data_IF_009748413260
#
_entry.id   IF_009748413260
#
_cell.length_a   1.000
_cell.length_b   1.000
_cell.length_c   1.000
_cell.angle_alpha   90.00
_cell.angle_beta   90.00
_cell.angle_gamma   90.00
#
_symmetry.space_group_name_H-M   'P 1'
#
loop_
_entity.id
_entity.type
_entity.pdbx_description
1 polymer ?
#
# COMPACT_ATOMS: atom_id res chain seq x y z
N UNK A 1 3.43 -61.83 54.13
CA UNK A 1 2.49 -61.52 55.29
C UNK A 1 3.51 -61.53 56.67
N UNK A 2 2.98 -59.93 57.34
CA UNK A 2 1.42 -59.25 57.15
C UNK A 2 2.41 -58.17 57.89
N UNK A 3 1.83 -56.89 57.71
CA UNK A 3 0.71 -56.00 57.38
C UNK A 3 0.83 -54.81 56.87
N UNK A 4 -0.14 -54.19 56.26
CA UNK A 4 -0.23 -52.73 55.90
C UNK A 4 -0.55 -51.86 56.96
N UNK A 5 -0.20 -50.53 56.83
CA UNK A 5 -1.59 -49.79 57.12
C UNK A 5 -1.12 -47.70 56.91
N UNK A 6 -1.70 -47.57 55.60
CA UNK A 6 -1.56 -46.20 55.03
C UNK A 6 -2.41 -45.34 56.32
N UNK A 7 -1.97 -43.90 55.49
CA UNK A 7 -2.38 -42.72 54.68
C UNK A 7 -2.30 -41.28 55.74
N UNK A 8 -2.43 -40.46 54.87
CA UNK A 8 -2.61 -38.96 55.27
C UNK A 8 -2.15 -37.69 56.32
N UNK A 9 -1.43 -37.14 56.05
CA UNK A 9 -1.28 -35.59 55.20
C UNK A 9 -2.35 -34.93 56.34
N UNK A 10 -1.32 -33.51 56.89
CA UNK A 10 -1.87 -32.24 56.78
C UNK A 10 -0.45 -31.14 56.64
N UNK A 11 -0.37 -30.16 56.60
CA UNK A 11 -0.38 -28.74 56.19
C UNK A 11 -0.59 -27.85 56.89
N UNK A 12 0.58 -27.04 57.73
CA UNK A 12 0.86 -26.08 58.67
C UNK A 12 2.22 -25.31 58.45
N UNK A 13 2.70 -24.55 57.41
CA UNK A 13 2.70 -23.07 57.19
C UNK A 13 3.74 -22.57 58.59
N UNK A 14 5.10 -22.09 58.30
CA UNK A 14 5.49 -21.21 58.90
C UNK A 14 6.72 -20.57 58.08
N UNK A 15 6.92 -19.08 57.53
CA UNK A 15 8.57 -19.10 57.19
C UNK A 15 8.23 -17.23 56.98
N UNK A 16 8.65 -16.88 58.47
CA UNK A 16 9.08 -15.44 58.17
C UNK A 16 9.99 -15.00 57.63
N UNK A 17 9.75 -13.45 57.46
CA UNK A 17 11.26 -12.69 56.29
C UNK A 17 12.60 -12.27 57.11
N UNK A 18 13.15 -11.94 56.71
CA UNK A 18 14.41 -12.06 56.57
C UNK A 18 15.29 -10.81 55.91
N UNK A 19 15.21 -9.57 55.98
CA UNK A 19 16.08 -8.70 55.77
C UNK A 19 16.91 -9.00 55.67
N UNK A 20 18.38 -8.95 54.72
CA UNK A 20 19.72 -8.38 54.66
C UNK A 20 20.07 -7.22 53.96
N UNK A 21 19.97 -6.28 54.09
CA UNK A 21 20.73 -4.71 52.93
C UNK A 21 22.74 -5.34 53.50
N UNK A 22 23.33 -5.64 52.51
CA UNK A 22 24.74 -4.78 52.97
C UNK A 22 25.10 -4.31 51.61
N UNK A 23 25.80 -2.96 51.87
CA UNK A 23 26.68 -2.62 50.69
C UNK A 23 28.31 -2.69 50.66
N UNK A 24 28.97 -2.60 49.82
CA UNK A 24 29.91 -1.64 49.52
C UNK A 24 30.77 -2.01 48.65
N UNK A 25 30.79 -0.58 47.45
CA UNK A 25 32.07 -0.15 46.65
C UNK A 25 32.68 -0.87 45.36
N UNK A 26 32.53 -1.06 44.31
CA UNK A 26 33.76 -0.64 43.09
C UNK A 26 33.58 -1.76 42.09
N UNK A 27 34.28 -1.14 40.84
CA UNK A 27 34.68 -0.96 39.51
C UNK A 27 33.41 -1.24 38.59
N UNK A 28 33.25 -0.83 37.73
CA UNK A 28 32.63 -1.41 36.25
C UNK A 28 32.00 -2.53 35.50
N UNK A 29 30.76 -1.71 35.23
CA UNK A 29 30.84 -2.12 33.52
C UNK A 29 30.22 -1.39 32.83
N UNK A 30 30.55 -0.59 31.94
CA UNK A 30 30.23 0.47 30.86
C UNK A 30 29.56 -0.67 29.87
N UNK A 31 28.22 -0.41 29.76
CA UNK A 31 27.76 -0.99 28.28
C UNK A 31 27.88 -0.69 27.69
N UNK A 32 29.00 -1.43 27.29
CA UNK A 32 29.81 -1.05 25.72
C UNK A 32 28.83 -1.14 24.60
N UNK A 33 27.54 0.02 24.41
CA UNK A 33 26.56 -0.02 23.36
C UNK A 33 26.93 0.32 22.07
N UNK A 34 28.11 -0.84 21.26
CA UNK A 34 28.29 -1.10 20.16
C UNK A 34 27.02 -1.66 19.38
N UNK A 35 26.07 -0.88 19.21
CA UNK A 35 24.84 -0.80 18.69
C UNK A 35 25.00 -1.24 17.19
N UNK A 36 25.25 -2.65 16.83
CA UNK A 36 25.47 -2.72 14.87
C UNK A 36 23.85 -2.75 14.97
N UNK A 37 23.99 -1.81 14.18
CA UNK A 37 22.08 -2.01 13.49
C UNK A 37 21.86 -2.99 12.34
N UNK A 38 20.87 -4.21 12.61
CA UNK A 38 20.67 -5.24 12.17
C UNK A 38 20.74 -4.67 10.52
N UNK A 39 21.43 -5.68 9.80
CA UNK A 39 21.20 -5.41 8.15
C UNK A 39 20.23 -6.47 7.82
N UNK A 40 19.25 -6.12 7.09
CA UNK A 40 17.99 -6.92 6.20
C UNK A 40 18.77 -7.02 4.47
N UNK A 41 19.12 -8.15 4.50
CA UNK A 41 19.79 -8.91 3.14
C UNK A 41 19.13 -10.60 2.50
N UNK A 42 19.28 -10.51 1.69
CA UNK A 42 19.21 -11.81 1.18
C UNK A 42 17.31 -12.67 1.32
N UNK A 43 17.49 -14.06 1.26
CA UNK A 43 16.03 -14.88 1.60
C UNK A 43 15.93 -15.06 2.36
N UNK A 44 14.87 -14.95 3.00
CA UNK A 44 13.85 -15.70 4.46
C UNK A 44 13.39 -16.96 3.74
N UNK A 45 13.37 -18.08 4.65
CA UNK A 45 13.30 -19.51 4.02
C UNK A 45 12.46 -20.07 5.51
N UNK A 46 12.09 -19.11 6.86
CA UNK A 46 11.68 -19.59 7.89
C UNK A 46 10.97 -18.14 8.68
N UNK A 47 10.30 -18.21 9.56
CA UNK A 47 9.59 -17.18 9.76
C UNK A 47 10.44 -16.21 10.39
N UNK A 48 10.85 -14.62 10.23
CA UNK A 48 11.58 -13.84 10.61
C UNK A 48 10.91 -12.58 11.53
N UNK A 49 11.36 -12.47 12.59
CA UNK A 49 10.47 -11.25 13.43
C UNK A 49 11.57 -9.88 13.43
N UNK A 50 11.14 -8.62 12.96
CA UNK A 50 11.53 -7.67 13.51
C UNK A 50 11.13 -6.86 14.32
N UNK A 51 12.06 -6.65 15.50
CA UNK A 51 11.17 -6.03 16.59
C UNK A 51 10.59 -4.76 16.82
N UNK A 52 9.55 -4.32 18.25
CA UNK A 52 9.54 -3.15 18.34
C UNK A 52 10.35 -2.35 18.58
N UNK A 53 10.85 -0.99 18.46
CA UNK A 53 11.61 -0.31 19.15
C UNK A 53 13.03 -0.63 18.22
N UNK A 54 12.94 -1.06 17.30
CA UNK A 54 14.41 -1.39 16.41
C UNK A 54 14.54 -0.65 14.96
N UNK A 55 15.40 -0.15 14.71
CA UNK A 55 16.11 0.20 13.33
C UNK A 55 16.29 -0.70 12.82
N UNK A 56 16.12 -0.79 11.47
CA UNK A 56 16.68 -2.00 10.58
C UNK A 56 17.38 -1.34 9.58
N UNK A 57 18.56 -1.56 9.18
CA UNK A 57 18.81 -1.60 7.60
C UNK A 57 18.59 -2.40 6.47
N UNK A 58 17.91 -2.19 5.52
CA UNK A 58 18.23 -3.30 4.05
C UNK A 58 19.04 -2.76 3.22
N UNK A 59 19.96 -3.43 2.58
CA UNK A 59 21.03 -3.97 1.70
C UNK A 59 20.53 -5.20 0.72
N UNK A 60 20.27 -4.36 -0.09
CA UNK A 60 19.77 -5.52 -1.17
C UNK A 60 18.67 -5.82 -1.10
N UNK A 61 18.20 -6.81 -1.77
CA UNK A 61 17.02 -7.66 -2.28
C UNK A 61 16.55 -8.13 -0.94
N UNK A 62 15.49 -8.08 -0.43
CA UNK A 62 14.91 -9.19 1.26
C UNK A 62 13.59 -10.02 0.76
N UNK A 63 14.03 -11.14 0.40
CA UNK A 63 13.08 -12.00 -0.43
C UNK A 63 12.32 -12.91 0.59
N UNK A 64 10.65 -12.88 0.96
CA UNK A 64 10.52 -14.14 1.81
C UNK A 64 9.73 -15.41 0.94
N UNK A 65 10.20 -16.06 0.99
CA UNK A 65 10.22 -17.56 0.07
C UNK A 65 8.66 -18.04 0.34
N UNK A 66 8.16 -19.04 -0.03
CA UNK A 66 6.80 -19.58 0.28
C UNK A 66 7.33 -20.36 1.68
N UNK A 67 6.29 -20.69 2.05
CA UNK A 67 6.14 -21.08 3.78
C UNK A 67 6.43 -20.07 4.62
N UNK A 68 7.68 -19.34 4.48
CA UNK A 68 7.94 -18.53 5.50
C UNK A 68 7.19 -16.85 5.92
N UNK A 69 7.46 -16.24 7.27
CA UNK A 69 6.73 -15.10 7.61
C UNK A 69 7.67 -14.22 7.70
N UNK A 70 7.21 -12.86 7.03
CA UNK A 70 8.42 -11.98 7.57
C UNK A 70 7.02 -10.90 8.61
N UNK A 71 7.51 -11.13 9.90
CA UNK A 71 6.81 -10.48 10.92
C UNK A 71 7.31 -9.18 11.16
N UNK A 72 7.03 -7.98 11.39
CA UNK A 72 7.16 -6.46 11.67
C UNK A 72 6.34 -5.95 12.80
N UNK A 73 6.91 -6.11 13.53
CA UNK A 73 6.06 -5.06 15.06
C UNK A 73 5.91 -3.95 14.68
N UNK A 74 5.08 -3.19 15.85
CA UNK A 74 4.45 -2.23 15.53
C UNK A 74 5.87 -0.78 15.96
N UNK A 75 6.38 0.19 15.56
CA UNK A 75 7.23 1.26 15.70
C UNK A 75 8.78 0.78 14.80
N UNK A 76 8.74 -0.26 14.37
CA UNK A 76 10.13 -0.47 13.74
C UNK A 76 10.08 0.31 12.45
N UNK A 77 11.52 0.96 12.50
CA UNK A 77 11.97 1.74 11.44
C UNK A 77 12.88 0.78 10.76
N UNK A 78 12.96 0.79 9.45
CA UNK A 78 13.96 -0.12 8.37
C UNK A 78 14.36 1.39 7.08
N UNK A 79 15.45 1.47 7.19
CA UNK A 79 15.95 1.93 6.31
C UNK A 79 17.24 1.37 5.18
N UNK A 80 16.62 1.62 4.11
CA UNK A 80 17.55 1.56 3.18
C UNK A 80 18.80 1.92 2.76
N UNK A 81 20.07 1.48 2.54
CA UNK A 81 20.88 1.79 2.40
C UNK A 81 21.10 2.74 0.70
N UNK A 82 21.60 3.58 0.88
CA UNK A 82 22.23 4.39 -0.36
C UNK A 82 23.48 4.05 -0.55
N UNK A 83 23.52 3.17 -1.92
CA UNK A 83 24.96 2.38 -2.71
C UNK A 83 24.30 1.92 -3.71
N UNK A 84 25.52 1.22 -4.52
CA UNK A 84 24.90 1.01 -5.99
C UNK A 84 24.16 -0.60 -6.28
N UNK A 85 24.01 -1.05 -4.62
CA UNK A 85 22.82 -2.23 -4.62
C UNK A 85 21.37 -1.71 -4.53
N UNK A 86 20.35 -2.71 -5.08
CA UNK A 86 19.30 -1.94 -5.44
C UNK A 86 18.57 -2.80 -3.94
N UNK A 87 17.87 -1.83 -3.26
CA UNK A 87 17.16 -2.41 -1.99
C UNK A 87 15.42 -2.38 -2.05
N UNK A 88 15.30 -3.67 -1.93
CA UNK A 88 13.48 -3.87 -2.21
C UNK A 88 12.99 -4.90 -1.56
N UNK A 89 11.97 -5.26 -1.43
CA UNK A 89 11.52 -6.01 -0.13
C UNK A 89 10.34 -7.15 -1.09
N UNK A 90 10.53 -8.27 -1.47
CA UNK A 90 9.71 -8.85 -2.22
C UNK A 90 9.13 -10.06 -1.59
N UNK A 91 7.89 -10.85 -1.08
CA UNK A 91 7.04 -11.73 -0.74
C UNK A 91 6.45 -12.69 -1.99
N UNK A 92 7.46 -13.49 -2.27
CA UNK A 92 6.91 -14.55 -3.17
C UNK A 92 5.28 -15.63 -3.07
N UNK A 93 4.69 -15.89 -3.75
CA UNK A 93 3.80 -16.67 -3.47
C UNK A 93 3.76 -17.67 -2.73
N UNK A 94 3.02 -17.79 -1.78
CA UNK A 94 3.27 -18.53 -0.63
C UNK A 94 3.80 -18.65 0.78
N UNK A 95 4.17 -17.35 0.85
CA UNK A 95 5.02 -16.43 1.73
C UNK A 95 3.95 -15.20 2.21
N UNK A 96 4.44 -14.89 3.80
CA UNK A 96 3.57 -13.77 4.21
C UNK A 96 4.27 -12.14 4.77
N UNK A 97 3.45 -11.48 4.59
CA UNK A 97 4.14 -10.29 5.68
C UNK A 97 2.91 -10.31 6.38
N UNK A 98 3.62 -9.87 7.44
CA UNK A 98 2.84 -9.38 8.91
C UNK A 98 3.15 -8.05 9.76
N UNK A 99 3.13 -6.90 8.68
CA UNK A 99 3.36 -5.37 9.34
C UNK A 99 2.18 -5.17 10.15
N UNK A 100 2.27 -5.11 11.33
CA UNK A 100 1.46 -4.54 12.25
C UNK A 100 1.73 -3.45 12.73
N UNK A 101 1.81 -2.47 12.46
CA UNK A 101 1.65 -0.88 12.62
C UNK A 101 0.76 -0.65 14.18
N UNK A 102 0.72 1.17 14.29
CA UNK A 102 -0.33 1.77 15.11
C UNK A 102 -0.10 2.92 14.75
N UNK A 103 -1.81 3.60 14.65
CA UNK A 103 -1.52 5.08 14.40
C UNK A 103 -0.92 6.12 14.73
N UNK A 104 0.10 5.28 16.16
CA UNK A 104 0.79 6.31 16.79
C UNK A 104 2.60 5.82 16.57
N UNK A 105 2.49 4.57 16.91
CA UNK A 105 3.62 3.75 16.10
C UNK A 105 3.59 3.06 14.76
N UNK A 106 3.43 3.73 13.89
CA UNK A 106 3.15 3.13 12.61
C UNK A 106 4.80 2.26 12.03
N UNK A 107 4.62 1.52 11.37
CA UNK A 107 5.98 1.16 10.71
C UNK A 107 6.37 1.74 9.48
N UNK A 108 7.41 2.71 9.57
CA UNK A 108 8.33 3.18 8.49
C UNK A 108 9.20 2.48 8.34
N UNK A 109 8.80 2.81 6.32
CA UNK A 109 10.11 2.08 5.68
C UNK A 109 10.87 3.17 4.52
N UNK A 110 11.69 3.58 4.92
CA UNK A 110 12.43 4.50 3.93
C UNK A 110 13.99 4.51 3.76
N UNK A 111 14.54 5.73 3.31
CA UNK A 111 15.69 5.70 2.85
C UNK A 111 16.58 6.46 3.58
N UNK A 112 17.78 6.11 3.56
CA UNK A 112 19.47 7.14 3.83
C UNK A 112 18.83 8.23 2.65
N UNK A 113 18.70 7.93 1.95
CA UNK A 113 18.52 9.44 1.05
C UNK A 113 17.11 9.58 0.84
N UNK A 114 16.96 10.68 1.21
CA UNK A 114 15.50 11.07 1.25
C UNK A 114 14.77 11.84 0.20
N UNK A 115 14.88 10.87 -1.39
CA UNK A 115 14.50 11.53 -2.12
C UNK A 115 13.61 10.76 -3.50
N UNK A 116 12.45 10.58 -4.36
CA UNK A 116 12.06 10.16 -4.78
C UNK A 116 13.35 9.19 -5.69
N UNK A 117 12.68 7.75 -5.99
CA UNK A 117 13.48 6.54 -6.61
C UNK A 117 14.57 5.88 -5.76
N UNK A 118 14.79 6.65 -4.47
CA UNK A 118 16.23 5.91 -3.95
C UNK A 118 15.86 4.57 -3.10
N UNK A 119 14.83 3.60 -3.06
CA UNK A 119 14.11 2.16 -3.56
C UNK A 119 13.65 1.62 -3.64
N UNK A 120 13.26 0.31 -3.78
CA UNK A 120 12.43 -0.25 -4.64
C UNK A 120 10.68 -0.55 -3.90
N UNK A 121 10.70 -0.41 -2.88
CA UNK A 121 9.87 -0.50 -2.40
C UNK A 121 9.19 -2.16 -1.97
N UNK A 122 7.64 -2.19 -1.69
CA UNK A 122 7.47 -3.55 -1.41
C UNK A 122 6.43 -4.03 -2.30
N UNK A 123 6.95 -5.48 -2.67
CA UNK A 123 6.48 -5.79 -3.40
C UNK A 123 5.82 -6.97 -3.44
N UNK A 124 4.70 -7.57 -3.49
CA UNK A 124 3.82 -8.66 -3.09
C UNK A 124 3.21 -9.60 -4.38
N UNK A 125 3.48 -10.89 -4.40
CA UNK A 125 3.25 -11.83 -4.98
C UNK A 125 2.04 -12.89 -4.64
N UNK A 126 0.70 -12.93 -4.86
CA UNK A 126 -0.44 -13.56 -4.18
C UNK A 126 -1.02 -14.88 -5.28
N UNK A 127 -2.12 -15.11 -5.16
CA UNK A 127 -2.79 -16.46 -6.01
C UNK A 127 -3.92 -16.29 -6.72
N UNK A 128 -4.24 -15.05 -6.40
CA UNK A 128 -5.87 -14.75 -7.14
C UNK A 128 -5.37 -14.37 -8.39
N UNK A 129 -6.57 -14.41 -9.15
CA UNK A 129 -6.74 -13.79 -10.46
C UNK A 129 -5.80 -12.85 -11.40
N UNK A 130 -5.26 -12.99 -12.18
CA UNK A 130 -4.89 -12.35 -13.37
C UNK A 130 -5.37 -12.23 -14.50
N UNK A 131 -5.60 -11.49 -15.66
CA UNK A 131 -5.85 -11.50 -16.78
C UNK A 131 -4.94 -10.98 -17.79
N UNK A 132 -3.39 -11.44 -17.12
CA UNK A 132 -2.46 -11.27 -18.12
C UNK A 132 -2.50 -13.12 -18.52
N UNK A 133 -1.28 -13.13 -19.76
CA UNK A 133 -1.36 -14.35 -20.60
C UNK A 133 -1.02 -15.23 -19.90
N UNK A 134 -1.87 -16.38 -20.09
CA UNK A 134 -2.41 -17.75 -19.42
C UNK A 134 -2.74 -17.66 -17.78
N UNK A 135 -3.34 -16.26 -17.21
CA UNK A 135 -3.64 -15.99 -15.78
C UNK A 135 -2.21 -16.08 -14.79
N UNK A 136 -1.23 -15.86 -15.54
CA UNK A 136 -0.23 -15.80 -14.60
C UNK A 136 1.14 -14.44 -15.45
N UNK A 137 1.38 -14.00 -14.50
CA UNK A 137 2.83 -12.68 -14.60
C UNK A 137 4.00 -13.32 -13.73
N UNK A 138 5.06 -12.36 -14.47
CA UNK A 138 6.01 -12.06 -13.40
C UNK A 138 6.34 -10.97 -13.57
N UNK A 139 6.53 -10.36 -11.91
CA UNK A 139 6.77 -9.16 -10.96
C UNK A 139 7.76 -8.77 -11.88
N UNK A 140 7.89 -7.54 -11.98
CA UNK A 140 8.39 -6.29 -13.33
C UNK A 140 9.93 -6.74 -11.84
N UNK A 141 9.78 -6.17 -10.54
CA UNK A 141 10.72 -6.34 -9.70
C UNK A 141 10.96 -7.88 -8.92
N UNK A 142 12.09 -8.70 -9.61
CA UNK A 142 12.96 -10.05 -8.90
C UNK A 142 12.17 -11.22 -10.08
N UNK A 143 11.41 -11.07 -10.53
CA UNK A 143 10.81 -11.94 -11.39
C UNK A 143 10.37 -13.01 -10.53
N UNK A 144 8.98 -12.68 -10.29
CA UNK A 144 8.44 -13.60 -9.24
C UNK A 144 7.32 -14.12 -9.72
N UNK A 145 6.73 -14.79 -9.67
CA UNK A 145 5.30 -15.43 -10.39
C UNK A 145 4.43 -15.25 -9.48
N UNK A 146 3.19 -14.53 -10.28
CA UNK A 146 2.12 -14.07 -9.05
C UNK A 146 0.76 -15.03 -10.32
N UNK A 147 -0.47 -14.61 -9.68
CA UNK A 147 -1.72 -14.71 -10.34
C UNK A 147 -1.78 -16.33 -10.06
N UNK A 148 -3.10 -17.03 -10.55
CA UNK A 148 -3.62 -18.00 -10.13
C UNK A 148 -5.32 -17.98 -10.31
N UNK A 149 -5.74 -18.86 -9.40
CA UNK A 149 -7.33 -18.82 -9.59
C UNK A 149 -8.07 -18.72 -8.06
N UNK A 150 -7.05 -18.68 -7.06
CA UNK A 150 -7.39 -18.38 -5.56
C UNK A 150 -7.26 -17.16 -5.04
N UNK A 151 -9.07 -16.43 -5.37
CA UNK A 151 -8.98 -15.08 -5.33
C UNK A 151 -9.20 -14.77 -3.29
N UNK A 152 -9.30 -16.21 -2.61
CA UNK A 152 -8.89 -15.61 -1.04
C UNK A 152 -8.10 -16.26 -0.74
N UNK A 153 -6.64 -16.12 -1.05
CA UNK A 153 -5.39 -15.90 -1.21
C UNK A 153 -5.02 -14.97 -0.31
N UNK A 154 -4.27 -15.48 1.09
CA UNK A 154 -3.72 -14.89 2.20
C UNK A 154 -2.06 -14.64 2.00
N UNK A 155 -1.81 -13.11 1.57
CA UNK A 155 -0.24 -12.80 1.96
C UNK A 155 0.14 -12.07 3.00
N UNK A 156 -0.71 -12.22 3.77
CA UNK A 156 -0.21 -11.65 5.48
C UNK A 156 -1.24 -10.58 5.73
N UNK A 157 -0.72 -9.52 6.05
CA UNK A 157 -1.47 -7.95 6.86
C UNK A 157 -0.51 -6.54 6.73
N UNK A 158 -0.79 -6.19 6.20
CA UNK A 158 -0.42 -4.47 6.43
C UNK A 158 -1.15 -3.39 7.16
N UNK A 159 -0.95 -2.88 8.30
CA UNK A 159 -2.08 -2.14 9.01
C UNK A 159 -0.57 -0.82 9.23
N UNK A 160 -1.02 0.56 9.36
CA UNK A 160 -0.01 1.40 9.42
C UNK A 160 1.08 1.21 9.15
N UNK A 161 1.44 1.24 7.63
CA UNK A 161 2.66 1.08 7.41
C UNK A 161 2.73 2.32 6.24
N UNK A 162 4.32 3.28 6.43
CA UNK A 162 4.51 3.91 5.56
C UNK A 162 5.81 3.73 5.00
N UNK A 163 5.49 3.82 3.29
CA UNK A 163 6.71 3.69 2.84
C UNK A 163 7.23 4.75 2.19
N UNK A 164 8.49 5.62 1.96
CA UNK A 164 8.65 6.78 1.72
C UNK A 164 9.68 6.81 0.86
N UNK A 165 9.83 7.61 0.05
CA UNK A 165 10.78 7.62 -0.98
C UNK A 165 11.37 6.09 -2.47
N UNK A 166 9.74 5.60 -2.23
CA UNK A 166 10.37 4.55 -3.58
C UNK A 166 10.26 5.41 -4.95
N UNK A 167 10.20 3.99 -5.97
CA UNK A 167 10.48 4.33 -7.08
C UNK A 167 11.97 3.91 -7.92
N UNK A 168 12.71 2.97 -7.60
CA UNK A 168 13.68 3.16 -7.90
C UNK A 168 13.74 2.25 -9.46
N UNK A 169 14.51 3.29 -10.36
CA UNK A 169 14.43 2.69 -11.53
C UNK A 169 15.11 1.51 -12.12
N UNK A 170 14.76 0.57 -12.70
CA UNK A 170 16.07 -0.80 -12.74
C UNK A 170 16.60 -0.46 -13.54
N UNK A 171 15.39 -0.48 -15.22
CA UNK A 171 15.86 -0.19 -16.19
C UNK A 171 15.27 1.25 -17.03
N UNK A 172 15.01 1.22 -18.30
CA UNK A 172 14.28 2.15 -19.23
C UNK A 172 12.44 2.24 -19.28
N UNK A 173 12.35 0.22 -18.84
CA UNK A 173 10.97 0.32 -19.08
C UNK A 173 10.06 -0.24 -17.69
N UNK A 174 11.28 -0.75 -16.52
CA UNK A 174 11.05 -1.32 -15.31
C UNK A 174 11.58 -0.16 -14.72
N UNK A 175 10.13 0.62 -13.46
CA UNK A 175 10.60 1.45 -12.26
C UNK A 175 9.63 0.54 -11.16
N UNK A 176 10.12 0.70 -9.79
CA UNK A 176 9.67 0.53 -8.79
C UNK A 176 8.61 0.91 -8.10
N UNK A 177 7.24 0.74 -7.44
CA UNK A 177 5.93 1.59 -6.99
C UNK A 177 6.58 1.34 -5.40
N UNK A 178 5.71 2.40 -4.71
CA UNK A 178 5.80 2.48 -3.23
C UNK A 178 5.09 0.98 -2.90
N UNK A 179 3.79 0.52 -2.89
CA UNK A 179 3.50 -0.66 -2.54
C UNK A 179 2.98 -1.39 -3.54
N UNK A 180 3.08 -2.43 -3.92
CA UNK A 180 2.84 -3.30 -5.32
C UNK A 180 1.76 -4.25 -5.42
N UNK A 181 0.97 -4.54 -5.73
CA UNK A 181 0.06 -6.24 -5.59
C UNK A 181 0.24 -6.29 -6.74
N UNK A 182 0.97 -7.71 -6.63
CA UNK A 182 0.55 -8.68 -7.52
C UNK A 182 -0.26 -10.29 -7.56
N UNK A 183 -1.60 -10.30 -8.12
CA UNK A 183 -2.52 -10.79 -8.17
C UNK A 183 -2.88 -11.61 -6.61
N UNK A 184 -2.75 -10.20 -5.17
CA UNK A 184 -2.98 -10.50 -4.19
C UNK A 184 -4.34 -10.83 -3.77
N UNK A 185 -4.89 -11.85 -3.11
CA UNK A 185 -5.67 -12.00 -2.52
C UNK A 185 -6.77 -11.39 -1.82
N UNK A 186 -8.12 -11.31 -1.30
CA UNK A 186 -8.89 -10.83 -0.81
C UNK A 186 -8.96 -11.64 0.44
N UNK A 187 -8.33 -12.51 1.58
CA UNK A 187 -7.54 -12.83 2.29
C UNK A 187 -6.53 -12.07 3.16
N UNK A 188 -5.55 -11.11 2.45
CA UNK A 188 -4.70 -10.27 2.58
C UNK A 188 -5.42 -8.92 3.43
N UNK A 189 -5.04 -8.67 4.55
CA UNK A 189 -5.40 -7.40 5.19
C UNK A 189 -4.32 -6.24 4.78
N UNK A 190 -4.63 -5.38 4.15
CA UNK A 190 -4.61 -3.83 3.59
C UNK A 190 -5.15 -2.61 4.05
N UNK A 191 -5.08 -2.30 5.02
CA UNK A 191 -5.62 -1.27 5.86
C UNK A 191 -4.62 -0.12 6.59
N UNK A 192 -5.00 1.42 6.30
CA UNK A 192 -3.84 2.11 6.78
C UNK A 192 -2.42 2.36 6.51
N UNK A 193 -2.46 2.33 5.32
CA UNK A 193 -0.90 2.18 4.48
C UNK A 193 -0.67 3.61 3.55
N UNK A 194 0.48 4.53 3.71
CA UNK A 194 0.68 5.58 2.94
C UNK A 194 2.33 5.53 1.92
N UNK A 195 1.91 5.99 0.97
CA UNK A 195 3.50 6.06 0.44
C UNK A 195 3.28 7.76 0.01
N UNK A 196 4.65 8.01 0.04
CA UNK A 196 4.86 9.31 0.41
C UNK A 196 6.35 9.51 -0.50
N UNK A 197 5.98 10.59 -1.54
CA UNK A 197 7.47 10.94 -2.23
C UNK A 197 8.20 9.89 -3.19
N UNK A 198 7.74 8.87 -3.40
CA UNK A 198 8.04 7.81 -4.56
C UNK A 198 8.65 8.35 -5.84
N UNK A 199 9.01 8.13 -6.56
CA UNK A 199 9.42 8.58 -7.99
C UNK A 199 8.50 8.11 -9.08
N UNK A 200 7.73 6.81 -8.90
CA UNK A 200 6.80 6.11 -9.35
C UNK A 200 5.61 6.26 -8.58
N UNK A 201 4.78 5.28 -9.04
CA UNK A 201 3.51 4.67 -8.09
C UNK A 201 3.14 4.75 -6.90
N UNK A 202 2.46 5.44 -6.26
CA UNK A 202 2.34 5.40 -4.93
C UNK A 202 1.87 3.68 -4.54
N UNK A 203 0.51 3.15 -5.11
CA UNK A 203 0.14 2.02 -5.21
C UNK A 203 -0.28 1.20 -6.56
N UNK A 204 0.39 0.27 -6.70
CA UNK A 204 -0.37 -0.30 -7.54
C UNK A 204 -0.77 -1.96 -8.20
N UNK A 205 -1.53 -1.89 -8.80
CA UNK A 205 -2.45 -2.96 -8.51
C UNK A 205 -2.68 -3.99 -9.94
N UNK A 206 -1.82 -5.13 -9.74
CA UNK A 206 -1.87 -6.41 -10.63
C UNK A 206 -2.50 -7.28 -11.12
N UNK A 207 -3.93 -7.24 -11.17
CA UNK A 207 -4.95 -8.40 -11.07
C UNK A 207 -5.30 -8.47 -9.74
N UNK A 208 -5.78 -9.58 -9.37
CA UNK A 208 -6.01 -9.91 -7.87
C UNK A 208 -7.70 -9.45 -7.27
N UNK A 209 -7.70 -9.63 -6.28
CA UNK A 209 -9.26 -9.31 -5.22
C UNK A 209 -8.94 -8.94 -3.85
N UNK A 210 -7.74 -8.38 -3.76
CA UNK A 210 -7.27 -7.78 -2.28
C UNK A 210 -8.23 -6.48 -2.39
N UNK A 211 -8.48 -6.53 -1.06
CA UNK A 211 -9.65 -5.22 -0.51
C UNK A 211 -8.62 -4.50 0.25
N UNK A 212 -8.71 -2.78 -0.34
CA UNK A 212 -8.21 -1.99 0.71
C UNK A 212 -9.04 -1.06 1.49
N UNK A 213 -8.50 -0.22 2.81
CA UNK A 213 -9.12 0.58 3.51
C UNK A 213 -7.85 1.51 3.80
N UNK A 214 -8.55 3.00 4.05
CA UNK A 214 -7.76 4.06 4.49
C UNK A 214 -6.18 4.30 3.73
N UNK A 215 -6.40 4.42 2.57
CA UNK A 215 -4.98 4.55 1.84
C UNK A 215 -4.56 6.26 1.85
N UNK A 216 -3.28 6.21 1.50
CA UNK A 216 -2.88 7.43 1.82
C UNK A 216 -1.64 7.57 0.37
N UNK A 217 -1.71 8.69 -0.17
CA UNK A 217 -0.52 8.84 -1.47
C UNK A 217 -0.27 10.03 -1.39
N UNK A 218 0.97 10.87 -1.21
CA UNK A 218 1.16 12.07 -1.04
C UNK A 218 2.90 12.21 -2.06
N UNK A 219 2.23 12.99 -2.57
CA UNK A 219 3.58 13.44 -3.91
C UNK A 219 4.24 12.76 -4.71
N UNK A 220 3.68 11.63 -4.91
CA UNK A 220 4.58 10.31 -5.84
C UNK A 220 4.39 10.98 -7.22
N UNK A 221 5.31 11.09 -7.63
CA UNK A 221 5.92 11.79 -9.55
C UNK A 221 4.92 11.32 -10.79
N UNK A 222 4.61 9.84 -10.36
CA UNK A 222 3.47 9.00 -11.18
C UNK A 222 2.31 9.01 -10.94
N UNK A 223 1.26 8.38 -11.10
CA UNK A 223 0.07 8.09 -10.98
C UNK A 223 0.26 7.90 -9.21
N UNK A 224 -0.83 8.34 -8.45
CA UNK A 224 -0.66 7.96 -7.26
C UNK A 224 -1.54 6.64 -7.16
N UNK A 225 -2.07 6.13 -7.75
CA UNK A 225 -2.86 4.88 -7.44
C UNK A 225 -3.11 4.53 -8.77
N UNK A 226 -2.42 3.22 -9.04
CA UNK A 226 -2.97 2.67 -10.76
C UNK A 226 -3.23 0.96 -10.38
N UNK A 227 -4.09 1.08 -11.31
CA UNK A 227 -4.21 -0.76 -11.83
C UNK A 227 -4.66 -1.03 -12.82
N UNK A 228 -3.99 -2.53 -13.23
CA UNK A 228 -4.46 -3.28 -14.67
C UNK A 228 -4.67 -5.06 -14.19
N UNK A 229 -4.10 -5.02 -15.27
CA UNK A 229 -4.23 -7.18 -15.29
C UNK A 229 -5.73 -7.75 -14.77
N UNK A 230 -6.67 -6.80 -14.35
CA UNK A 230 -8.21 -7.60 -13.85
C UNK A 230 -8.58 -7.17 -12.36
N UNK A 231 -8.00 -5.88 -11.37
CA UNK A 231 -7.86 -6.27 -10.53
C UNK A 231 -9.50 -5.72 -9.92
N UNK A 232 -10.09 -6.69 -8.89
CA UNK A 232 -11.33 -7.00 -9.28
C UNK A 232 -11.50 -6.23 -7.74
N UNK A 233 -10.93 -5.71 -6.64
CA UNK A 233 -11.15 -5.31 -5.17
C UNK A 233 -12.36 -4.64 -5.22
N UNK A 234 -12.11 -4.17 -3.48
CA UNK A 234 -12.40 -3.10 -2.82
C UNK A 234 -11.96 -1.87 -2.34
N UNK A 235 -11.87 -0.83 -2.58
CA UNK A 235 -10.97 0.32 -2.08
C UNK A 235 -11.83 1.54 -1.48
N UNK A 236 -12.19 1.29 0.29
CA UNK A 236 -12.63 2.40 0.67
C UNK A 236 -11.61 3.57 1.72
N UNK A 237 -12.27 4.65 1.93
CA UNK A 237 -11.41 5.77 2.49
C UNK A 237 -9.98 6.13 1.53
N UNK A 238 -9.68 6.79 0.32
CA UNK A 238 -8.69 6.70 -0.35
C UNK A 238 -8.00 7.90 -0.35
N UNK A 239 -7.07 8.74 -0.20
CA UNK A 239 -6.56 10.03 -0.35
C UNK A 239 -5.55 9.83 -1.19
N UNK A 240 -5.08 11.23 -2.11
CA UNK A 240 -4.06 11.49 -3.07
C UNK A 240 -4.16 12.96 -2.52
N UNK A 241 -2.80 13.35 -2.62
CA UNK A 241 -2.49 15.10 -2.43
C UNK A 241 -1.16 14.89 -3.26
N UNK A 242 -1.04 15.56 -4.36
CA UNK A 242 0.33 16.28 -5.19
C UNK A 242 0.53 17.88 -4.71
N UNK A 243 1.24 17.89 -3.77
CA UNK A 243 1.79 19.07 -3.63
C UNK A 243 1.79 20.09 -4.91
N UNK A 244 2.21 21.45 -5.13
CA UNK A 244 2.40 22.28 -6.17
C UNK A 244 3.55 21.56 -6.78
N UNK A 245 4.30 21.77 -7.89
CA UNK A 245 5.06 21.26 -8.74
C UNK A 245 6.16 22.52 -8.11
N UNK A 246 5.87 23.44 -7.72
CA UNK A 246 6.79 24.72 -7.40
C UNK A 246 7.47 24.30 -6.16
N UNK A 247 6.68 23.78 -5.44
CA UNK A 247 7.26 22.96 -4.22
C UNK A 247 8.05 21.80 -4.40
N UNK A 248 7.59 21.17 -5.05
CA UNK A 248 8.02 19.24 -5.25
C UNK A 248 9.20 19.87 -6.01
N UNK A 249 9.60 20.12 -7.12
CA UNK A 249 10.78 20.04 -8.13
C UNK A 249 10.22 19.45 -9.34
N UNK A 250 9.21 18.60 -9.43
CA UNK A 250 8.68 17.62 -10.24
C UNK A 250 7.31 17.58 -10.68
N UNK A 251 6.96 16.87 -11.77
CA UNK A 251 5.57 16.80 -11.54
C UNK A 251 4.82 15.81 -11.15
N UNK A 252 3.60 15.34 -11.05
CA UNK A 252 3.03 14.43 -10.62
C UNK A 252 2.07 14.37 -11.62
N UNK A 253 1.62 12.48 -11.99
CA UNK A 253 1.15 12.54 -12.76
C UNK A 253 -0.28 12.18 -12.41
N UNK A 254 -1.43 11.24 -12.56
CA UNK A 254 -2.51 10.78 -12.61
C UNK A 254 -2.85 10.64 -10.89
N UNK A 255 -4.30 11.32 -10.57
CA UNK A 255 -4.54 10.79 -9.26
C UNK A 255 -4.88 9.40 -9.07
N UNK A 256 -5.75 8.81 -10.37
CA UNK A 256 -5.66 7.57 -10.62
C UNK A 256 -5.84 7.47 -12.05
N UNK A 257 -4.79 6.18 -12.12
CA UNK A 257 -4.75 5.54 -13.60
C UNK A 257 -5.40 4.12 -13.58
N UNK A 258 -6.17 3.82 -14.86
CA UNK A 258 -7.17 2.64 -14.64
C UNK A 258 -7.13 2.32 -15.73
N UNK A 259 -6.51 0.57 -15.91
CA UNK A 259 -6.46 -0.20 -16.95
C UNK A 259 -7.61 -1.16 -16.93
N UNK A 260 -7.61 -2.22 -17.53
CA UNK A 260 -7.91 -3.62 -17.64
C UNK A 260 -6.88 -4.53 -17.89
N UNK A 261 -6.29 -4.33 -19.56
CA UNK A 261 -5.29 -4.91 -19.91
C UNK A 261 -4.39 -4.06 -21.29
N UNK A 262 -3.56 -3.84 -21.30
CA UNK A 262 -2.88 -2.97 -22.65
C UNK A 262 -3.15 -3.87 -23.79
N UNK A 263 -3.02 -4.88 -23.80
CA UNK A 263 -2.72 -5.77 -25.23
C UNK A 263 -4.05 -5.85 -25.06
N UNK A 264 -5.04 -6.26 -24.50
CA UNK A 264 -6.21 -6.95 -24.55
C UNK A 264 -7.45 -6.19 -23.89
N UNK A 265 -7.91 -4.84 -24.43
CA UNK A 265 -8.99 -4.43 -23.50
C UNK A 265 -9.83 -4.97 -22.55
N UNK A 266 -10.43 -5.93 -23.34
CA UNK A 266 -11.03 -6.87 -22.94
C UNK A 266 -11.57 -7.95 -22.53
N UNK A 267 -9.85 -8.46 -22.41
CA UNK A 267 -9.19 -9.39 -21.21
C UNK A 267 -9.83 -10.11 -19.56
N UNK A 268 -10.43 -10.89 -19.74
CA UNK A 268 -11.24 -11.63 -18.85
C UNK A 268 -10.23 -12.17 -17.21
N UNK A 269 -10.45 -12.03 -16.42
CA UNK A 269 -11.23 -11.43 -15.78
C UNK A 269 -11.25 -9.77 -15.80
N UNK A 270 -12.11 -8.70 -15.76
CA UNK A 270 -11.82 -7.62 -16.43
C UNK A 270 -11.61 -6.94 -14.57
N UNK A 271 -10.97 -6.17 -14.84
CA UNK A 271 -10.54 -4.78 -13.63
C UNK A 271 -11.80 -3.80 -13.58
N UNK A 272 -11.87 -4.26 -12.63
CA UNK A 272 -13.43 -3.58 -12.20
C UNK A 272 -13.79 -3.50 -10.63
N UNK A 273 -13.04 -2.79 -9.81
CA UNK A 273 -12.85 -2.11 -8.49
C UNK A 273 -14.07 -1.82 -8.43
N UNK A 274 -14.32 -1.29 -6.98
CA UNK A 274 -15.80 -0.95 -6.34
C UNK A 274 -14.99 -0.19 -5.03
N UNK A 275 -14.97 1.23 -5.75
CA UNK A 275 -14.38 2.14 -4.60
C UNK A 275 -15.02 3.49 -3.81
N UNK A 276 -14.96 3.79 -2.48
CA UNK A 276 -15.65 4.33 -1.89
C UNK A 276 -15.14 5.45 -1.06
N UNK A 277 -15.66 6.78 -0.69
CA UNK A 277 -14.79 7.32 -0.45
C UNK A 277 -13.45 7.97 -0.54
N UNK A 278 -13.61 8.51 -1.57
CA UNK A 278 -12.27 9.43 -2.09
C UNK A 278 -12.19 10.94 -2.08
N UNK A 279 -10.84 11.25 -1.87
CA UNK A 279 -10.32 12.94 -1.47
C UNK A 279 -9.14 12.42 -2.70
N UNK A 280 -9.27 13.36 -3.81
CA UNK A 280 -8.06 13.13 -5.25
C UNK A 280 -7.84 14.45 -4.77
N UNK A 281 -6.86 15.20 -4.67
CA UNK A 281 -6.01 16.82 -5.24
C UNK A 281 -4.66 16.60 -5.83
N UNK A 282 -5.20 17.28 -7.02
CA UNK A 282 -3.70 17.43 -7.69
C UNK A 282 -3.32 18.58 -7.78
N UNK A 283 -1.75 18.61 -8.71
CA UNK A 283 -1.07 19.82 -8.15
C UNK A 283 -1.07 20.94 -9.21
N UNK A 284 -2.19 20.78 -9.89
CA UNK A 284 -2.78 22.07 -10.28
C UNK A 284 -2.15 21.94 -12.11
N UNK A 285 -1.59 20.65 -12.28
CA UNK A 285 -1.16 20.45 -13.89
C UNK A 285 -2.11 20.01 -15.12
N UNK A 286 -2.19 20.44 -16.03
CA UNK A 286 -2.91 19.83 -17.46
C UNK A 286 -3.20 18.52 -17.55
N UNK A 287 -3.16 17.48 -16.63
CA UNK A 287 -2.83 16.49 -16.20
C UNK A 287 -4.49 15.29 -15.93
N UNK A 288 -4.37 14.44 -15.61
CA UNK A 288 -6.00 13.84 -15.26
C UNK A 288 -6.14 13.69 -14.02
N UNK A 289 -6.84 13.77 -13.26
CA UNK A 289 -6.97 13.49 -11.95
C UNK A 289 -7.63 11.81 -11.85
N UNK A 290 -9.03 11.27 -12.01
CA UNK A 290 -9.38 10.00 -12.28
C UNK A 290 -9.42 10.56 -14.23
N UNK A 291 -8.30 8.99 -14.21
CA UNK A 291 -8.26 8.31 -16.00
C UNK A 291 -8.72 6.89 -16.23
N UNK A 292 -9.76 6.59 -16.62
CA UNK A 292 -10.09 5.77 -17.20
C UNK A 292 -10.10 5.12 -18.52
N UNK A 293 -9.09 4.31 -18.87
CA UNK A 293 -8.73 3.98 -19.79
C UNK A 293 -8.73 2.08 -19.99
N UNK A 294 -8.91 1.90 -21.59
CA UNK A 294 -8.13 0.11 -21.82
C UNK A 294 -9.46 -0.62 -21.16
N UNK A 295 -10.65 -0.42 -21.82
CA UNK A 295 -11.66 -1.38 -21.40
C UNK A 295 -11.49 -2.14 -19.55
N UNK A 296 -10.71 -0.50 -18.94
CA UNK A 296 -11.16 -0.87 -16.98
C UNK A 296 -12.58 -0.44 -16.87
N UNK A 297 -13.65 -1.30 -16.19
CA UNK A 297 -14.62 -1.33 -15.37
C UNK A 297 -14.31 -0.70 -13.59
N UNK A 298 -15.45 0.15 -13.66
CA UNK A 298 -15.23 0.75 -12.03
C UNK A 298 -17.08 1.07 -11.43
N UNK A 299 -17.02 0.77 -10.14
CA UNK A 299 -18.01 1.48 -9.38
C UNK A 299 -17.04 2.32 -8.54
N UNK A 300 -17.47 3.73 -8.55
CA UNK A 300 -17.24 4.96 -7.71
C UNK A 300 -18.27 5.57 -7.03
N UNK A 301 -18.14 5.45 -5.51
CA UNK A 301 -19.64 6.04 -4.91
C UNK A 301 -18.42 7.28 -3.94
N UNK A 302 -19.29 8.54 -3.75
CA UNK A 302 -18.68 9.42 -2.88
C UNK A 302 -17.18 9.82 -3.34
N UNK A 303 -16.87 10.55 -4.06
CA UNK A 303 -15.80 11.02 -4.80
C UNK A 303 -15.57 12.72 -4.75
N UNK A 304 -14.58 13.22 -4.31
CA UNK A 304 -14.12 14.57 -4.87
C UNK A 304 -12.99 14.56 -4.77
N UNK A 305 -12.92 15.03 -6.39
CA UNK A 305 -11.67 15.30 -7.24
C UNK A 305 -11.62 16.58 -7.60
N UNK A 306 -10.21 16.98 -7.41
CA UNK A 306 -10.04 18.50 -7.94
C UNK A 306 -7.99 18.83 -8.13
N UNK A 307 -7.59 20.05 -8.37
CA UNK A 307 -6.31 20.16 -8.84
C UNK A 307 -5.74 19.57 -9.71
N UNK A 308 -6.24 18.89 -10.92
CA UNK A 308 -6.36 18.73 -12.41
C UNK A 308 -6.81 19.41 -13.21
N UNK A 309 -6.36 19.46 -14.24
CA UNK A 309 -7.44 20.21 -15.78
C UNK A 309 -7.93 19.26 -16.21
N UNK A 310 -8.05 18.21 -16.17
CA UNK A 310 -9.04 17.06 -16.44
C UNK A 310 -9.30 15.68 -15.63
N UNK A 311 -10.15 16.34 -14.03
CA UNK A 311 -10.55 16.12 -13.05
C UNK A 311 -10.87 14.42 -12.91
N UNK A 312 -11.70 14.46 -14.47
CA UNK A 312 -12.37 13.07 -14.52
C UNK A 312 -12.08 12.76 -16.00
N UNK A 313 -11.08 12.24 -16.71
CA UNK A 313 -10.68 11.34 -18.27
C UNK A 313 -11.37 10.05 -18.25
N UNK A 314 -12.46 10.02 -19.39
CA UNK A 314 -13.11 8.97 -19.72
C UNK A 314 -12.52 9.01 -21.06
N UNK A 315 -11.60 6.96 -21.45
CA UNK A 315 -10.74 6.86 -22.55
C UNK A 315 -11.10 5.29 -23.09
N UNK A 316 -11.18 5.25 -24.51
CA UNK A 316 -11.22 3.79 -25.36
C UNK A 316 -12.67 3.19 -24.93
N UNK A 317 -13.39 3.14 -26.20
CA UNK A 317 -14.48 2.44 -26.69
C UNK A 317 -15.60 1.34 -25.56
N UNK A 318 -14.49 0.83 -25.00
CA UNK A 318 -14.80 -0.15 -23.63
C UNK A 318 -15.11 0.14 -22.54
N UNK A 319 -14.36 0.96 -21.85
CA UNK A 319 -14.70 1.53 -20.73
C UNK A 319 -15.94 3.04 -21.22
N UNK A 320 -16.31 3.47 -21.72
CA UNK A 320 -17.40 4.65 -22.13
C UNK A 320 -18.62 3.73 -22.51
N UNK A 321 -18.66 2.54 -23.32
CA UNK A 321 -19.37 1.14 -23.25
C UNK A 321 -20.14 0.78 -21.78
N UNK A 322 -18.77 0.61 -20.99
CA UNK A 322 -19.31 0.04 -19.58
C UNK A 322 -19.83 1.25 -18.71
N UNK A 323 -20.12 2.18 -18.95
CA UNK A 323 -20.19 3.34 -18.60
C UNK A 323 -21.94 3.65 -18.86
N UNK A 324 -21.98 4.00 -20.28
CA UNK A 324 -23.16 3.88 -20.89
C UNK A 324 -24.58 2.72 -21.01
N UNK A 325 -23.91 1.74 -20.93
CA UNK A 325 -24.98 0.80 -20.31
C UNK A 325 -25.06 0.92 -18.88
N UNK A 326 -24.38 0.95 -18.01
CA UNK A 326 -24.43 0.83 -16.57
C UNK A 326 -24.09 -0.59 -16.17
N UNK A 327 -22.22 -1.20 -16.63
CA UNK A 327 -22.27 -1.99 -16.23
C UNK A 327 -20.84 -0.99 -15.00
N UNK A 328 -20.73 -0.19 -15.68
CA UNK A 328 -19.71 1.03 -14.66
C UNK A 328 -20.91 1.95 -14.13
N UNK A 329 -20.40 2.04 -12.47
CA UNK A 329 -20.74 3.75 -12.22
C UNK A 329 -20.05 4.95 -11.50
N UNK A 330 -20.66 5.36 -11.37
CA UNK A 330 -20.32 6.91 -11.31
C UNK A 330 -20.75 7.65 -9.99
N UNK A 331 -20.93 7.13 -9.11
CA UNK A 331 -22.39 8.59 -8.47
C UNK A 331 -22.07 9.13 -7.23
N UNK A 332 -22.32 9.90 -6.67
CA UNK A 332 -21.65 10.98 -5.68
C UNK A 332 -20.78 11.89 -5.83
N UNK A 333 -20.37 12.24 -6.80
CA UNK A 333 -18.99 12.37 -7.35
C UNK A 333 -19.09 14.03 -7.33
N UNK A 334 -18.16 14.62 -7.03
CA UNK A 334 -18.17 16.14 -7.60
C UNK A 334 -16.38 16.15 -7.97
N UNK A 335 -16.57 17.09 -9.01
CA UNK A 335 -15.27 17.42 -10.05
C UNK A 335 -15.40 18.77 -9.96
N UNK A 336 -14.44 19.12 -10.01
CA UNK A 336 -13.81 20.29 -10.10
C UNK A 336 -13.65 21.12 -11.69
N UNK A 337 -14.61 20.61 -12.86
CA UNK A 337 -14.33 20.89 -13.84
C UNK A 337 -14.98 19.17 -14.76
N UNK A 338 -15.77 20.40 -16.17
CA UNK A 338 -16.43 18.87 -16.78
C UNK A 338 -15.31 17.65 -17.21
N UNK A 339 -15.99 16.66 -16.98
CA UNK A 339 -15.13 15.44 -17.34
C UNK A 339 -14.58 15.80 -19.23
N UNK A 340 -13.67 15.30 -19.23
CA UNK A 340 -13.31 14.46 -20.89
C UNK A 340 -13.60 13.37 -21.06
N UNK A 341 -13.87 13.20 -22.49
CA UNK A 341 -13.99 11.73 -23.22
C UNK A 341 -13.88 11.86 -24.50
N UNK A 342 -13.18 10.43 -24.86
CA UNK A 342 -13.38 9.86 -26.44
C UNK A 342 -14.33 9.62 -26.79
N UNK A 343 -15.27 9.48 -26.22
CA UNK A 343 -16.34 8.42 -26.59
C UNK A 343 -18.10 9.11 -25.94
N UNK A 344 -19.05 8.60 -26.24
CA UNK A 344 -20.46 8.74 -25.84
C UNK A 344 -20.72 9.03 -24.26
N UNK A 345 -19.89 8.56 -23.60
CA UNK A 345 -20.32 8.89 -22.08
C UNK A 345 -19.61 10.87 -21.97
N UNK A 346 -20.49 11.29 -21.77
CA UNK A 346 -20.71 12.63 -22.22
C UNK A 346 -20.69 13.42 -20.46
N UNK A 347 -20.23 14.62 -20.34
CA UNK A 347 -20.33 14.93 -19.18
C UNK A 347 -21.56 15.36 -18.31
N UNK A 348 -22.74 15.15 -19.36
CA UNK A 348 -24.70 15.40 -19.40
C UNK A 348 -24.97 13.89 -18.53
N UNK A 349 -24.36 12.81 -19.33
CA UNK A 349 -24.88 11.33 -18.85
C UNK A 349 -23.85 11.20 -17.41
N UNK A 350 -23.01 12.08 -16.75
CA UNK A 350 -22.19 11.79 -16.10
C UNK A 350 -22.73 13.16 -14.25
N UNK A 351 -23.53 14.16 -14.99
CA UNK A 351 -24.73 14.92 -14.13
C UNK A 351 -25.96 14.25 -14.02
N UNK A 352 -26.45 13.62 -15.00
CA UNK A 352 -27.61 12.92 -14.51
C UNK A 352 -27.54 11.60 -13.55
N UNK A 353 -26.12 11.33 -13.62
CA UNK A 353 -26.18 10.27 -12.27
C UNK A 353 -26.85 10.29 -11.12
N UNK A 354 -26.73 9.40 -9.97
CA UNK A 354 -27.18 10.28 -8.92
C UNK A 354 -26.12 11.27 -7.89
N UNK A 355 -26.75 11.97 -7.77
CA UNK A 355 -25.56 12.56 -6.69
C UNK A 355 -24.35 13.36 -7.15
N UNK A 356 -23.79 13.52 -8.32
CA UNK A 356 -23.00 13.99 -9.48
C UNK A 356 -23.08 15.36 -9.79
N UNK A 357 -22.11 16.03 -9.68
CA UNK A 357 -21.96 17.64 -9.69
C UNK A 357 -20.43 18.34 -10.05
N UNK A 358 -20.68 18.46 -10.93
CA UNK A 358 -19.18 19.80 -10.92
C UNK A 358 -19.30 21.28 -10.07
N UNK A 359 -18.42 20.96 -9.69
CA UNK A 359 -18.01 22.28 -8.53
C UNK A 359 -16.29 22.41 -9.07
N UNK A 360 -16.70 23.85 -9.48
CA UNK A 360 -15.26 24.75 -10.05
C UNK A 360 -15.04 25.40 -8.59
N UNK A 361 -15.18 25.56 -7.25
CA UNK A 361 -14.56 25.92 -6.43
C UNK A 361 -14.11 24.44 -5.53
N UNK A 362 -14.33 23.63 -5.61
CA UNK A 362 -14.12 22.47 -4.99
C UNK A 362 -12.52 22.17 -5.04
N UNK A 363 -11.63 22.74 -3.86
CA UNK A 363 -10.44 22.61 -4.21
C UNK A 363 -10.26 22.17 -2.49
N UNK A 364 -8.70 22.18 -2.24
CA UNK A 364 -8.34 21.93 -1.29
C UNK A 364 -6.84 22.93 -0.82
N UNK A 365 -6.44 23.58 0.35
CA UNK A 365 -5.39 24.80 0.12
C UNK A 365 -4.36 24.10 0.47
N UNK A 366 -4.40 22.81 1.18
CA UNK A 366 -3.60 22.02 1.76
C UNK A 366 -3.78 20.46 1.94
N UNK A 367 -2.38 19.61 1.94
CA UNK A 367 -2.63 18.30 2.84
C UNK A 367 -3.43 18.20 4.04
N UNK A 368 -3.01 19.18 4.95
CA UNK A 368 -4.10 19.27 6.22
C UNK A 368 -5.12 19.61 6.63
N UNK A 369 -6.20 20.31 5.40
CA UNK A 369 -7.18 20.54 4.99
C UNK A 369 -7.77 19.42 4.87
N UNK A 370 -7.31 18.15 3.57
CA UNK A 370 -7.75 16.95 3.62
C UNK A 370 -7.93 16.20 4.92
N UNK A 371 -6.73 16.14 5.70
CA UNK A 371 -6.37 15.38 6.85
C UNK A 371 -7.66 16.20 8.15
N UNK A 372 -8.10 17.40 7.99
CA UNK A 372 -9.14 17.66 8.81
C UNK A 372 -10.36 17.22 8.59
N UNK A 373 -10.68 16.74 7.26
CA UNK A 373 -11.91 16.01 6.98
C UNK A 373 -12.03 14.56 7.10
N UNK A 374 -10.49 13.69 7.69
CA UNK A 374 -10.80 12.32 7.20
C UNK A 374 -10.52 12.03 8.84
N UNK A 375 -11.45 11.94 9.89
CA UNK A 375 -10.67 11.12 11.27
C UNK A 375 -10.20 9.85 11.04
N UNK A 376 -10.07 9.27 10.60
CA UNK A 376 -9.21 7.86 10.34
C UNK A 376 -7.67 8.15 9.94
N UNK A 377 -7.39 9.69 9.39
CA UNK A 377 -6.17 10.04 9.32
C UNK A 377 -5.47 10.26 10.63
N UNK A 378 -6.02 10.43 11.69
CA UNK A 378 -5.27 10.94 13.13
C UNK A 378 -4.56 9.89 13.84
N UNK A 379 -3.47 10.54 13.93
CA UNK A 379 -2.33 10.00 14.42
C UNK A 379 -1.01 10.50 13.64
N UNK A 380 0.13 9.60 13.93
CA UNK A 380 1.84 9.79 13.61
C UNK A 380 1.67 8.83 12.34
N UNK A 381 1.19 7.92 11.20
CA UNK A 381 1.48 6.93 10.28
C UNK A 381 1.16 7.82 9.82
N UNK A 382 0.16 8.88 8.96
CA UNK A 382 0.54 10.13 7.96
C UNK A 382 1.48 10.95 8.19
N UNK A 383 2.72 10.64 7.41
CA UNK A 383 3.47 11.82 7.40
C UNK A 383 3.13 13.48 6.78
#
# INVERSE_FOLDING_TARGET
MESLKWKFLSLALVASMSFLTSCSDDDNNGGNDNGEVETLKGTITSDVTLKAGTTYKLSGEYIVEAGATLNIEAGVKIISVYDDIVDYILIKQGAKINAMGTANAPIVMTSEKEEPGAWGGIHICGKAHTNAEGGKGSSEIGGAVYGGNDDADNSGKLQYVRVEYTGYAFDEEHEANGITFYGVGSGTIVDHCQAYKGSDDGFEFFGGSVNVSNMVVVSCSDDSFDWTEGWNGKGTDLVAYQEPKATLGYDCDCLIEADNNENDNAASPISHPTLKNLILAGNGESKQGIRLRRGTQVHIDNAKVCGKGQPLAIESALTNSALKNGTSLLANMTISAELTTDGDYTNADFIAATGNKVDAALSYASFDAIKAECDWMNGNWVK
#
